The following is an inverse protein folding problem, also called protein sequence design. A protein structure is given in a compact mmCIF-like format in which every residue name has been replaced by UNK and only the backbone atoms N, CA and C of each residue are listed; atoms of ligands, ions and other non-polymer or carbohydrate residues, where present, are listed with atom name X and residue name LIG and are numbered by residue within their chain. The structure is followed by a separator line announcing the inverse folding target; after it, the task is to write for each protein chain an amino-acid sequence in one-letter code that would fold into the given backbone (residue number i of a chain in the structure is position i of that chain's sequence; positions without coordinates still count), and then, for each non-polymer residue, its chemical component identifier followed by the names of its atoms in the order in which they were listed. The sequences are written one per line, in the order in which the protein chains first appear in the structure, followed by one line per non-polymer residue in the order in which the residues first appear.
data_IF_530309946934
#
_entry.id   IF_530309946934
#
_cell.length_a   1.000
_cell.length_b   1.000
_cell.length_c   1.000
_cell.angle_alpha   90.00
_cell.angle_beta   90.00
_cell.angle_gamma   90.00
#
_symmetry.space_group_name_H-M   'P 1'
#
loop_
_entity.id
_entity.type
_entity.pdbx_description
1 polymer ?
#
# COMPACT_ATOMS: atom_id res chain seq x y z
N UNK A 1 -4.47 19.95 16.26
CA UNK A 1 -5.96 19.53 15.71
C UNK A 1 -5.59 18.60 14.55
N UNK A 2 -5.59 17.67 14.46
CA UNK A 2 -5.50 16.67 13.44
C UNK A 2 -6.45 17.30 12.22
N UNK A 3 -5.80 17.85 11.16
CA UNK A 3 -7.09 17.80 9.98
C UNK A 3 -7.64 16.73 9.50
N UNK A 4 -8.42 16.69 9.81
CA UNK A 4 -9.53 15.27 9.22
C UNK A 4 -9.95 15.56 7.67
N UNK A 5 -9.19 14.94 6.48
CA UNK A 5 -9.14 14.87 5.62
C UNK A 5 -9.90 13.79 4.30
N UNK A 6 -10.75 14.43 3.44
CA UNK A 6 -11.88 13.37 2.97
C UNK A 6 -10.52 12.62 2.17
N UNK A 7 -10.58 11.17 2.42
CA UNK A 7 -10.02 10.08 1.91
C UNK A 7 -10.88 9.32 1.58
N UNK A 8 -11.15 9.30 0.25
CA UNK A 8 -11.77 8.01 -0.83
C UNK A 8 -10.76 7.33 -1.24
N UNK A 9 -11.14 6.09 -1.07
CA UNK A 9 -9.81 4.53 -1.71
C UNK A 9 -10.11 3.69 -1.69
N UNK A 10 -10.15 2.42 -2.30
CA UNK A 10 -10.24 1.37 -2.85
C UNK A 10 -9.43 0.03 -2.69
N UNK A 11 -9.33 -0.74 -2.73
CA UNK A 11 -8.65 -2.53 -2.33
C UNK A 11 -8.83 -2.70 -3.77
N UNK A 12 -8.29 -2.77 -4.34
CA UNK A 12 -7.86 -3.59 -5.93
C UNK A 12 -6.54 -4.34 -5.72
N UNK A 13 -6.75 -5.55 -7.21
CA UNK A 13 -5.46 -6.13 -7.63
C UNK A 13 -4.73 -5.74 -8.69
N UNK A 14 -3.31 -5.69 -8.46
CA UNK A 14 -2.15 -5.13 -9.25
C UNK A 14 -2.13 -6.51 -10.45
N UNK A 15 -2.70 -6.05 -11.81
CA UNK A 15 -2.45 -7.25 -12.38
C UNK A 15 -0.95 -7.15 -13.34
N UNK A 16 -0.37 -5.77 -13.75
CA UNK A 16 0.51 -5.51 -13.70
C UNK A 16 0.82 -4.34 -14.80
N UNK A 17 2.11 -3.83 -15.73
CA UNK A 17 2.39 -2.60 -16.32
C UNK A 17 2.01 -2.67 -17.88
N UNK A 18 1.67 -1.69 -18.56
CA UNK A 18 1.86 -1.64 -20.05
C UNK A 18 1.63 -0.46 -19.88
N UNK A 19 1.76 0.23 -21.64
CA UNK A 19 2.35 1.40 -22.08
C UNK A 19 0.65 1.69 -22.74
N UNK A 20 0.69 2.85 -22.49
CA UNK A 20 -0.28 3.80 -23.26
C UNK A 20 -0.01 5.19 -23.98
N UNK A 21 -0.86 5.07 -25.01
CA UNK A 21 -0.55 6.85 -25.71
C UNK A 21 -1.49 7.86 -24.72
N UNK A 22 -0.37 8.82 -24.52
CA UNK A 22 -1.19 9.77 -24.07
C UNK A 22 -1.76 11.02 -25.47
N UNK A 23 -2.27 12.16 -24.50
CA UNK A 23 -3.14 13.18 -25.56
C UNK A 23 -2.34 13.28 -26.67
N UNK A 24 -0.72 14.17 -26.05
CA UNK A 24 0.38 14.21 -26.76
C UNK A 24 0.62 13.09 -27.54
N UNK A 25 0.96 12.29 -27.65
CA UNK A 25 1.12 11.00 -28.63
C UNK A 25 2.38 10.60 -27.90
N UNK A 26 2.40 10.94 -26.55
CA UNK A 26 3.40 10.28 -25.45
C UNK A 26 3.76 9.01 -25.36
N UNK A 27 4.09 7.91 -25.22
CA UNK A 27 4.15 6.71 -24.47
C UNK A 27 4.59 6.47 -23.19
N UNK A 28 3.48 5.98 -22.19
CA UNK A 28 4.14 6.47 -20.67
C UNK A 28 3.11 5.31 -19.98
N UNK A 29 4.26 4.73 -19.21
CA UNK A 29 3.90 3.59 -19.01
C UNK A 29 3.07 3.93 -17.39
N UNK A 30 2.23 2.64 -17.27
CA UNK A 30 0.76 2.61 -16.31
C UNK A 30 0.92 1.07 -15.92
N UNK A 31 0.33 0.98 -14.49
CA UNK A 31 0.52 -0.02 -13.68
C UNK A 31 -1.43 -0.26 -13.90
N UNK A 32 -1.78 -1.39 -14.39
CA UNK A 32 -3.21 -1.75 -14.70
C UNK A 32 -3.78 -2.42 -13.20
N UNK A 33 -4.39 -2.18 -12.22
CA UNK A 33 -4.99 -2.31 -10.82
C UNK A 33 -6.37 -2.71 -11.65
N UNK A 34 -7.18 -4.14 -10.86
CA UNK A 34 -8.34 -3.95 -11.27
C UNK A 34 -9.29 -4.43 -9.59
N UNK A 35 -10.11 -2.89 -9.46
CA UNK A 35 -10.62 -2.82 -8.49
C UNK A 35 -12.27 -3.24 -8.69
N UNK A 36 -12.14 -4.73 -8.19
CA UNK A 36 -13.98 -5.03 -8.33
C UNK A 36 -14.38 -4.12 -7.02
N UNK A 37 -16.00 -3.46 -7.29
CA UNK A 37 -16.79 -3.45 -5.96
C UNK A 37 -15.89 -3.97 -4.67
N UNK A 38 -15.85 -2.55 -3.97
CA UNK A 38 -15.46 -3.33 -2.61
C UNK A 38 -16.90 -2.78 -1.81
N UNK A 39 -17.18 -3.54 -0.45
CA UNK A 39 -18.47 -3.13 0.18
C UNK A 39 -18.08 -2.60 1.34
N UNK A 40 -18.46 -1.89 1.61
CA UNK A 40 -18.79 -1.06 2.93
C UNK A 40 -19.07 -1.81 4.61
N UNK A 41 -18.05 -2.52 5.39
CA UNK A 41 -18.49 -3.43 6.43
C UNK A 41 -18.77 -2.84 8.08
N UNK A 42 -18.05 -1.53 7.61
CA UNK A 42 -18.20 -0.87 9.11
C UNK A 42 -18.09 0.88 8.81
N UNK A 43 -19.34 1.50 9.67
CA UNK A 43 -19.04 3.09 9.84
C UNK A 43 -18.43 2.99 11.21
N UNK A 44 -17.44 4.10 11.70
CA UNK A 44 -17.01 5.09 12.77
C UNK A 44 -18.22 6.30 12.40
N UNK A 45 -17.70 6.33 13.92
CA UNK A 45 -18.08 8.31 14.00
C UNK A 45 -17.29 8.80 15.22
N UNK A 46 -17.07 10.15 15.33
CA UNK A 46 -16.13 10.44 15.85
C UNK A 46 -16.79 10.49 17.40
N UNK A 47 -17.68 10.40 17.59
CA UNK A 47 -18.88 10.84 18.80
C UNK A 47 -18.62 9.20 20.07
N UNK A 48 -18.94 8.42 18.63
CA UNK A 48 -18.94 6.78 19.82
C UNK A 48 -17.59 6.20 19.98
N UNK A 49 -16.81 6.78 18.50
CA UNK A 49 -15.45 5.40 18.62
C UNK A 49 -14.01 6.33 18.43
N UNK A 50 -14.47 7.88 18.66
CA UNK A 50 -13.23 8.97 18.67
C UNK A 50 -12.40 9.38 17.61
N UNK A 51 -13.16 9.01 16.56
CA UNK A 51 -12.65 9.29 15.53
C UNK A 51 -13.93 9.11 14.45
N UNK A 52 -13.53 9.49 12.98
CA UNK A 52 -14.53 8.81 11.86
C UNK A 52 -13.61 8.09 10.69
N UNK A 53 -14.34 7.07 10.64
CA UNK A 53 -13.63 6.22 9.37
C UNK A 53 -15.19 5.18 8.92
N UNK A 54 -14.61 4.78 7.44
CA UNK A 54 -14.99 3.78 6.84
C UNK A 54 -14.18 2.77 6.54
N UNK A 55 -14.48 1.58 7.24
CA UNK A 55 -14.17 -0.14 7.15
C UNK A 55 -14.63 -0.62 5.53
N UNK A 56 -13.95 -0.28 4.51
CA UNK A 56 -14.31 -1.22 3.05
C UNK A 56 -13.67 -3.22 3.07
N UNK A 57 -14.42 -3.94 2.62
CA UNK A 57 -13.80 -4.92 2.40
C UNK A 57 -13.97 -5.43 0.81
N UNK A 58 -12.77 -6.45 -0.07
CA UNK A 58 -12.36 -6.86 -1.05
C UNK A 58 -12.06 -8.59 -1.25
N UNK A 59 -12.16 -8.70 -2.20
CA UNK A 59 -11.84 -10.02 -2.33
C UNK A 59 -12.94 -11.17 -1.77
N UNK A 60 -12.82 -11.99 -2.38
CA UNK A 60 -13.88 -13.40 -2.46
C UNK A 60 -13.25 -14.21 -1.39
N UNK A 61 -13.58 -14.77 -0.62
CA UNK A 61 -12.94 -15.68 0.33
C UNK A 61 -14.36 -16.89 0.66
N UNK A 62 -13.75 -18.23 0.83
CA UNK A 62 -14.61 -19.14 0.97
C UNK A 62 -15.11 -18.88 2.45
N UNK A 63 -16.86 -18.70 2.80
CA UNK A 63 -16.84 -18.76 3.83
C UNK A 63 -16.27 -20.03 5.10
N UNK A 64 -15.83 -20.95 4.56
CA UNK A 64 -15.51 -22.17 5.49
C UNK A 64 -13.70 -22.12 6.03
N UNK A 65 -12.95 -20.84 5.21
CA UNK A 65 -11.97 -20.42 5.74
C UNK A 65 -11.91 -19.53 6.51
N UNK A 66 -13.05 -18.44 7.42
CA UNK A 66 -13.24 -17.71 7.96
C UNK A 66 -13.67 -17.97 9.52
N UNK A 67 -12.87 -17.23 10.10
CA UNK A 67 -13.40 -17.61 11.25
C UNK A 67 -14.55 -16.79 12.39
N UNK A 68 -14.68 -17.71 13.15
CA UNK A 68 -16.36 -16.97 13.72
C UNK A 68 -16.44 -15.99 14.16
N UNK A 69 -15.69 -14.94 14.55
CA UNK A 69 -15.31 -13.60 15.10
C UNK A 69 -16.22 -13.05 13.84
N UNK A 70 -14.90 -13.20 12.53
CA UNK A 70 -15.09 -12.70 11.54
C UNK A 70 -16.17 -12.63 10.20
N UNK A 71 -16.58 -13.63 10.64
CA UNK A 71 -18.46 -14.22 10.24
C UNK A 71 -19.41 -13.64 10.50
N UNK A 72 -19.40 -13.30 12.00
CA UNK A 72 -20.05 -12.56 12.81
C UNK A 72 -20.02 -10.90 12.77
N UNK A 73 -18.84 -10.65 12.52
CA UNK A 73 -18.46 -8.71 11.87
C UNK A 73 -18.96 -8.57 10.24
N UNK A 74 -19.16 -9.78 8.99
CA UNK A 74 -19.79 -9.41 8.26
C UNK A 74 -21.28 -10.15 8.23
N UNK A 75 -21.29 -10.98 8.63
CA UNK A 75 -23.03 -10.33 9.44
C UNK A 75 -23.78 -9.71 9.97
N UNK A 76 -23.25 -8.89 10.69
CA UNK A 76 -23.80 -7.94 11.33
C UNK A 76 -23.53 -6.23 10.55
N UNK A 77 -22.70 -6.38 9.42
CA UNK A 77 -22.78 -5.71 8.08
C UNK A 77 -24.01 -6.08 7.13
N UNK A 78 -24.64 -7.76 6.95
CA UNK A 78 -25.40 -7.68 6.02
C UNK A 78 -24.74 -8.37 4.41
N UNK A 79 -23.44 -8.67 4.75
CA UNK A 79 -22.46 -8.77 3.49
C UNK A 79 -21.63 -10.34 3.41
N UNK A 80 -21.20 -10.16 2.75
CA UNK A 80 -20.61 -12.41 2.21
C UNK A 80 -19.44 -11.43 2.83
N UNK A 81 -18.44 -12.73 3.34
CA UNK A 81 -17.58 -12.66 4.15
C UNK A 81 -16.10 -12.20 2.88
N UNK A 82 -15.33 -11.14 3.04
CA UNK A 82 -14.11 -10.92 2.17
C UNK A 82 -12.76 -11.66 2.53
N UNK A 83 -11.71 -10.98 1.67
CA UNK A 83 -10.89 -11.46 2.36
C UNK A 83 -9.53 -10.57 2.69
N UNK A 84 -9.62 -9.03 2.31
CA UNK A 84 -9.01 -8.37 2.73
C UNK A 84 -10.14 -7.12 3.53
N UNK A 85 -9.92 -6.58 4.52
CA UNK A 85 -10.39 -5.22 4.98
C UNK A 85 -9.34 -4.46 5.53
N UNK A 86 -9.82 -2.88 5.20
CA UNK A 86 -9.30 -1.88 5.24
C UNK A 86 -9.84 -0.64 5.59
N UNK A 87 -9.42 -0.07 6.92
CA UNK A 87 -10.26 1.09 7.22
C UNK A 87 -9.72 2.26 6.89
N UNK A 88 -10.67 3.07 6.56
CA UNK A 88 -9.73 4.24 5.44
C UNK A 88 -10.53 5.60 6.71
N UNK A 89 -9.45 6.70 7.49
CA UNK A 89 -9.94 7.36 8.08
C UNK A 89 -10.57 8.97 7.26
N UNK A 90 -11.69 9.05 7.34
CA UNK A 90 -12.60 10.04 6.69
C UNK A 90 -13.57 11.04 7.54
N UNK A 91 -14.09 12.59 6.93
CA UNK A 91 -14.49 13.23 7.55
C UNK A 91 -15.94 12.61 7.16
N UNK A 92 -16.04 12.10 5.75
CA UNK A 92 -17.27 11.72 4.89
C UNK A 92 -18.16 10.42 5.55
N UNK A 93 -17.33 9.87 6.81
CA UNK A 93 -18.10 8.34 6.99
C UNK A 93 -19.67 8.39 7.41
N UNK A 94 -19.99 9.29 6.97
CA UNK A 94 -21.79 9.76 7.04
C UNK A 94 -22.16 9.72 5.87
N UNK A 95 -21.40 9.91 4.62
CA UNK A 95 -22.30 9.55 3.25
C UNK A 95 -22.32 8.63 2.65
N UNK A 96 -21.55 7.32 3.55
CA UNK A 96 -21.44 5.53 3.30
C UNK A 96 -22.33 5.31 3.79
N UNK A 97 -23.13 3.89 3.40
CA UNK A 97 -23.89 3.46 3.74
C UNK A 97 -23.65 1.53 4.48
N UNK A 98 -23.97 0.77 5.42
CA UNK A 98 -23.58 -0.34 5.51
C UNK A 98 -23.73 -1.61 4.32
N UNK A 99 -22.82 -2.36 3.82
CA UNK A 99 -23.62 -3.01 2.91
C UNK A 99 -23.44 -2.60 1.01
N UNK A 100 -23.20 -1.02 0.90
CA UNK A 100 -22.70 -0.10 -0.26
C UNK A 100 -21.87 -1.23 -1.13
N UNK A 101 -22.03 -1.25 -2.38
CA UNK A 101 -20.92 -0.98 -3.24
C UNK A 101 -20.07 0.28 -3.23
N UNK A 102 -18.70 0.46 -3.55
CA UNK A 102 -18.22 1.27 -3.78
C UNK A 102 -17.04 0.46 -5.27
N UNK A 103 -17.37 1.47 -6.19
CA UNK A 103 -16.94 1.40 -7.44
C UNK A 103 -15.91 2.22 -7.84
N UNK A 104 -15.13 1.88 -8.88
CA UNK A 104 -13.86 2.88 -9.18
C UNK A 104 -14.07 4.28 -10.06
N UNK A 105 -15.28 4.77 -10.01
CA UNK A 105 -15.84 5.69 -9.94
C UNK A 105 -15.66 6.99 -8.61
N UNK A 106 -15.53 6.36 -7.72
CA UNK A 106 -14.88 7.25 -6.69
C UNK A 106 -14.13 8.20 -6.83
N UNK A 107 -13.57 8.02 -8.52
CA UNK A 107 -11.67 8.66 -8.31
C UNK A 107 -12.23 9.19 -9.91
N UNK A 108 -11.88 10.34 -10.09
CA UNK A 108 -11.22 10.78 -11.63
C UNK A 108 -10.11 10.73 -11.94
N UNK A 109 -10.18 10.71 -13.54
CA UNK A 109 -9.25 10.57 -14.14
C UNK A 109 -8.14 11.97 -14.62
N UNK A 110 -7.10 12.11 -14.35
CA UNK A 110 -6.29 13.22 -13.52
C UNK A 110 -5.24 13.08 -12.51
N UNK A 111 -6.62 12.71 -11.56
CA UNK A 111 -6.61 12.95 -10.21
C UNK A 111 -5.39 11.91 -9.35
N UNK A 112 -4.65 12.90 -8.25
CA UNK A 112 -3.45 12.28 -7.95
C UNK A 112 -3.33 11.30 -6.52
N UNK A 113 -3.09 10.26 -6.94
CA UNK A 113 -3.65 9.21 -5.53
C UNK A 113 -2.20 8.63 -5.10
N UNK A 114 -2.25 8.18 -3.95
CA UNK A 114 -1.82 7.13 -3.05
C UNK A 114 -1.84 6.12 -2.95
N UNK A 115 -0.49 5.36 -3.50
CA UNK A 115 -0.96 3.93 -3.49
C UNK A 115 0.28 2.86 -2.41
N UNK A 116 -0.44 2.02 -1.43
CA UNK A 116 -0.30 1.46 -0.56
C UNK A 116 -0.05 -0.10 -1.28
N UNK A 117 1.43 -0.92 -0.99
CA UNK A 117 0.77 -2.34 -1.22
C UNK A 117 2.10 -2.54 -0.37
N UNK A 118 2.64 -4.18 -0.31
CA UNK A 118 3.57 -4.88 0.27
C UNK A 118 4.20 -5.35 -0.47
N UNK A 119 5.31 -4.56 -0.33
CA UNK A 119 6.97 -4.81 -1.38
C UNK A 119 7.66 -6.12 -1.98
N UNK A 120 7.86 -6.31 -2.95
CA UNK A 120 8.58 -7.74 -3.38
C UNK A 120 9.70 -7.92 -2.26
N UNK A 121 9.79 -8.79 -1.28
CA UNK A 121 10.07 -10.03 -0.64
C UNK A 121 11.57 -9.58 -1.10
N UNK A 122 12.73 -9.84 -0.47
CA UNK A 122 14.38 -9.84 -0.95
C UNK A 122 14.98 -10.82 0.16
N UNK A 123 14.80 -11.38 0.92
CA UNK A 123 15.07 -12.32 1.88
C UNK A 123 15.98 -11.06 3.13
N UNK A 124 17.07 -12.18 3.50
CA UNK A 124 18.12 -11.54 4.33
C UNK A 124 18.88 -10.87 3.16
N UNK A 125 19.27 -9.39 3.72
CA UNK A 125 20.39 -8.87 2.64
C UNK A 125 21.17 -8.19 3.55
N UNK A 126 22.61 -8.20 2.85
CA UNK A 126 23.03 -7.29 3.75
C UNK A 126 23.45 -5.49 3.56
N UNK A 127 24.35 -5.07 3.97
CA UNK A 127 24.33 -3.68 4.37
C UNK A 127 24.75 -3.08 2.85
N UNK A 128 25.26 -3.79 2.11
CA UNK A 128 25.45 -2.64 0.60
C UNK A 128 24.01 -2.86 0.25
N UNK A 129 23.31 -4.04 -0.06
CA UNK A 129 22.20 -4.43 -0.91
C UNK A 129 20.95 -3.54 -0.03
N UNK A 130 20.81 -3.34 1.15
CA UNK A 130 19.69 -2.90 1.87
C UNK A 130 19.89 -1.32 2.25
N UNK A 131 21.04 -1.05 2.24
CA UNK A 131 21.05 0.57 2.91
C UNK A 131 22.52 1.21 1.85
N UNK A 132 22.94 0.89 0.79
CA UNK A 132 23.94 1.02 -0.04
C UNK A 132 25.23 1.12 0.18
N UNK A 133 25.99 0.29 1.48
CA UNK A 133 27.07 0.77 1.96
C UNK A 133 27.91 0.52 0.96
N UNK A 134 28.96 1.28 1.16
CA UNK A 134 29.98 1.54 -0.15
C UNK A 134 30.95 0.26 -0.18
N UNK A 135 31.49 -0.90 1.05
CA UNK A 135 31.82 -1.76 1.45
C UNK A 135 33.59 -0.86 1.21
N UNK A 136 34.23 -2.13 0.98
CA UNK A 136 35.89 -2.34 0.88
C UNK A 136 36.47 -2.07 -0.05
N UNK A 137 37.24 -1.63 -0.95
CA UNK A 137 37.68 -2.21 -2.20
C UNK A 137 38.84 -3.12 -1.95
N UNK A 138 39.22 -3.80 -3.58
CA UNK A 138 39.73 -4.99 -3.53
C UNK A 138 41.43 -4.95 -3.26
N UNK A 139 41.80 -3.90 -3.03
CA UNK A 139 43.09 -3.54 -3.23
C UNK A 139 43.58 -2.62 -1.62
N UNK A 140 45.12 -2.57 -1.22
CA UNK A 140 45.33 -2.33 -0.33
C UNK A 140 45.16 -2.72 0.89
N UNK A 141 45.36 -4.40 0.84
CA UNK A 141 45.53 -5.08 1.79
C UNK A 141 44.22 -5.38 2.40
N UNK A 142 43.14 -5.08 1.89
CA UNK A 142 41.78 -5.57 2.14
C UNK A 142 41.92 -7.28 2.15
N UNK A 143 41.10 -7.66 2.80
CA UNK A 143 41.17 -9.26 3.12
C UNK A 143 39.82 -9.63 3.63
N UNK A 144 38.93 -10.55 3.45
CA UNK A 144 37.63 -10.96 3.57
C UNK A 144 36.48 -10.07 4.11
N UNK A 145 37.00 -8.72 3.41
CA UNK A 145 35.83 -7.72 4.21
C UNK A 145 34.89 -6.60 3.11
N UNK A 146 35.29 -7.03 2.18
CA UNK A 146 35.03 -6.27 1.12
C UNK A 146 33.23 -5.90 0.71
N UNK A 147 32.10 -6.79 1.54
CA UNK A 147 31.12 -6.65 1.51
C UNK A 147 30.36 -6.54 3.01
N UNK A 148 31.53 -6.50 4.22
CA UNK A 148 31.33 -5.84 5.20
C UNK A 148 30.66 -4.40 5.92
N UNK A 149 29.86 -4.77 6.99
CA UNK A 149 29.44 -3.16 7.12
C UNK A 149 30.45 -2.26 7.92
N UNK A 150 31.80 -2.91 8.59
CA UNK A 150 32.83 -1.95 8.91
C UNK A 150 32.84 -1.97 10.43
N UNK A 151 32.72 -0.93 11.10
CA UNK A 151 32.44 -0.34 12.83
C UNK A 151 31.26 -0.34 12.51
N UNK A 152 30.77 -0.97 13.89
CA UNK A 152 29.51 -0.73 14.22
C UNK A 152 29.18 0.18 15.41
N UNK A 153 30.46 0.54 16.34
CA UNK A 153 30.63 1.57 17.27
C UNK A 153 32.01 1.47 17.95
N UNK A 154 31.91 2.27 18.96
CA UNK A 154 32.76 2.29 19.92
C UNK A 154 32.99 1.40 20.99
N UNK A 155 34.43 0.87 21.10
CA UNK A 155 34.75 0.23 22.87
C UNK A 155 33.82 0.11 23.81
N UNK A 156 34.53 0.67 24.85
CA UNK A 156 34.35 0.77 26.28
C UNK A 156 33.26 2.28 26.15
N UNK A 157 33.26 2.76 25.67
CA UNK A 157 32.54 3.89 25.81
C UNK A 157 32.01 3.76 24.04
N UNK A 158 30.39 3.75 23.97
CA UNK A 158 29.07 3.95 25.11
C UNK A 158 29.24 2.33 25.23
N UNK A 159 29.88 1.07 25.20
CA UNK A 159 30.13 -0.11 25.29
C UNK A 159 28.57 -0.75 24.67
N UNK A 160 27.99 0.05 23.59
CA UNK A 160 26.50 -0.45 22.94
C UNK A 160 26.39 -0.43 21.75
N UNK A 161 25.59 -0.99 20.66
CA UNK A 161 25.27 -0.54 19.74
C UNK A 161 24.24 0.24 19.06
N UNK A 162 24.01 1.61 18.90
CA UNK A 162 23.02 2.66 18.97
C UNK A 162 21.89 1.94 17.99
N UNK A 163 20.73 2.37 18.79
CA UNK A 163 19.42 1.74 17.89
C UNK A 163 19.59 2.68 17.17
N UNK A 164 18.84 1.82 16.22
CA UNK A 164 18.60 2.41 14.56
C UNK A 164 20.09 2.59 13.62
N UNK A 165 21.16 1.66 13.87
CA UNK A 165 22.37 1.14 13.51
C UNK A 165 21.65 0.40 12.31
N UNK A 166 22.22 0.97 10.73
CA UNK A 166 21.96 0.07 9.55
C UNK A 166 23.04 -0.98 9.53
N UNK A 167 22.72 -1.93 9.49
CA UNK A 167 22.82 -3.56 9.77
C UNK A 167 21.98 -4.40 8.56
N UNK A 168 22.92 -5.57 8.41
CA UNK A 168 22.24 -6.10 7.13
C UNK A 168 20.89 -7.09 8.24
N UNK A 169 19.75 -7.18 7.23
CA UNK A 169 18.59 -8.04 7.80
C UNK A 169 17.19 -8.38 6.72
N UNK A 170 16.48 -8.84 7.04
CA UNK A 170 15.19 -8.74 6.38
C UNK A 170 15.15 -7.62 5.16
N UNK A 171 14.96 -7.39 4.19
CA UNK A 171 14.78 -6.32 3.19
C UNK A 171 13.68 -6.74 2.17
N UNK A 172 12.29 -6.06 2.29
CA UNK A 172 11.35 -6.54 1.33
C UNK A 172 10.11 -6.84 2.49
N UNK A 173 8.83 -7.03 1.37
CA UNK A 173 8.19 -7.82 2.16
C UNK A 173 7.50 -6.90 3.65
N UNK A 174 7.71 -5.47 3.30
CA UNK A 174 7.13 -4.27 4.30
C UNK A 174 6.01 -3.60 3.35
N UNK A 175 5.40 -2.77 3.91
CA UNK A 175 4.04 -2.31 3.50
C UNK A 175 4.82 -0.63 3.20
N UNK A 176 4.60 -0.27 2.11
CA UNK A 176 5.46 1.02 1.39
C UNK A 176 4.28 1.79 0.53
N UNK A 177 4.24 3.09 0.52
CA UNK A 177 3.19 3.71 -0.25
C UNK A 177 4.23 5.11 -1.00
N UNK A 178 3.32 4.58 -2.41
CA UNK A 178 4.15 5.56 -3.41
C UNK A 178 3.16 6.22 -3.38
N UNK A 179 3.27 7.84 -3.18
CA UNK A 179 2.59 8.47 -2.91
C UNK A 179 2.50 9.52 -4.27
N UNK A 180 1.69 10.38 -4.55
CA UNK A 180 1.51 11.58 -6.03
C UNK A 180 1.59 11.15 -6.89
N UNK A 181 1.03 9.76 -7.16
CA UNK A 181 0.81 8.97 -8.75
C UNK A 181 -0.08 9.65 -9.51
N UNK A 182 -0.56 10.18 -10.25
CA UNK A 182 -1.13 10.41 -11.33
C UNK A 182 -2.17 9.22 -11.97
N UNK A 183 -3.36 9.27 -11.81
CA UNK A 183 -4.34 8.31 -12.25
C UNK A 183 -4.68 8.42 -13.79
N UNK A 184 -4.38 7.82 -14.91
CA UNK A 184 -4.22 8.32 -16.50
C UNK A 184 -5.45 8.37 -16.74
N UNK A 185 -6.41 7.03 -15.94
CA UNK A 185 -8.00 6.33 -16.77
C UNK A 185 -8.09 5.53 -15.92
N UNK A 186 -9.95 5.63 -16.27
CA UNK A 186 -10.63 4.42 -15.41
C UNK A 186 -11.22 4.23 -16.56
N UNK A 187 -11.43 2.68 -16.59
CA UNK A 187 -12.02 2.02 -17.20
C UNK A 187 -13.52 1.44 -16.48
N UNK A 188 -14.85 1.73 -15.72
CA UNK A 188 -16.14 1.55 -15.46
C UNK A 188 -16.31 -0.25 -15.69
N UNK A 189 -16.12 -0.25 -17.03
CA UNK A 189 -17.36 -1.43 -17.47
C UNK A 189 -16.01 -2.55 -17.11
N UNK A 190 -14.63 -2.48 -17.03
CA UNK A 190 -13.66 -3.83 -16.26
C UNK A 190 -13.05 -3.35 -14.98
N UNK A 191 -14.27 -1.95 -14.06
CA UNK A 191 -13.52 -1.92 -13.24
C UNK A 191 -11.75 -2.11 -13.35
N UNK A 192 -11.04 -1.43 -13.86
CA UNK A 192 -9.68 -1.09 -14.21
C UNK A 192 -8.89 0.22 -13.58
N UNK A 193 -7.89 0.63 -13.23
CA UNK A 193 -7.88 1.77 -12.50
C UNK A 193 -6.31 2.00 -13.52
N UNK A 194 -5.98 2.89 -14.48
CA UNK A 194 -4.86 3.02 -15.14
C UNK A 194 -3.76 4.29 -14.34
N UNK A 195 -2.66 3.45 -13.50
CA UNK A 195 -1.71 4.36 -12.40
C UNK A 195 -0.58 4.73 -13.37
N UNK A 196 -0.30 5.93 -13.80
CA UNK A 196 1.02 6.32 -14.42
C UNK A 196 2.32 5.91 -13.64
N UNK A 197 2.60 5.27 -13.73
CA UNK A 197 4.42 4.40 -13.21
C UNK A 197 3.99 3.22 -12.25
N UNK A 198 5.25 3.03 -11.23
CA UNK A 198 5.40 2.19 -10.85
C UNK A 198 4.43 2.14 -9.57
N UNK A 199 4.07 0.88 -8.79
CA UNK A 199 3.28 1.02 -7.86
C UNK A 199 4.02 -0.63 -7.13
N UNK A 200 3.80 -0.58 -5.72
CA UNK A 200 4.59 -1.47 -4.92
C UNK A 200 3.80 -3.06 -5.06
N UNK A 201 4.88 -3.56 -4.59
CA UNK A 201 4.34 -5.05 -4.91
C UNK A 201 4.21 -6.02 -5.99
N UNK A 202 3.90 -7.35 -6.59
CA UNK A 202 4.45 -8.12 -7.42
C UNK A 202 2.95 -8.42 -8.01
N UNK A 203 3.06 -8.59 -8.98
CA UNK A 203 1.58 -9.07 -9.90
C UNK A 203 0.57 -10.10 -9.09
N UNK A 204 -0.43 -9.45 -8.91
CA UNK A 204 -1.60 -10.66 -8.18
C UNK A 204 -2.04 -9.76 -6.65
N UNK A 205 -1.01 -9.08 -6.20
CA UNK A 205 -1.17 -8.40 -4.99
C UNK A 205 -2.22 -7.84 -4.68
N UNK A 206 -2.90 -7.15 -3.77
CA UNK A 206 -3.79 -6.16 -3.39
C UNK A 206 -3.07 -5.72 -3.03
N UNK A 207 -3.25 -3.77 -3.47
CA UNK A 207 -3.24 -2.65 -3.37
C UNK A 207 -4.36 -2.06 -2.82
N UNK A 208 -3.99 -0.98 -2.27
CA UNK A 208 -4.98 0.20 -1.42
C UNK A 208 -4.72 1.44 -2.56
N UNK A 209 -5.49 1.71 -3.21
CA UNK A 209 -5.37 3.25 -3.83
C UNK A 209 -6.58 4.48 -3.46
N UNK A 210 -5.96 5.68 -2.88
CA UNK A 210 -6.65 6.31 -2.30
C UNK A 210 -6.19 7.68 -2.29
N UNK A 211 -7.06 8.40 -2.28
CA UNK A 211 -6.94 10.16 -2.92
C UNK A 211 -5.22 10.62 -2.31
N UNK A 212 -5.00 11.25 -2.71
CA UNK A 212 -3.39 11.45 -2.52
C UNK A 212 -3.47 12.67 -1.25
N UNK A 213 -2.63 12.24 -0.05
CA UNK A 213 -2.52 13.20 1.09
C UNK A 213 -1.75 14.98 0.53
N UNK A 214 -0.87 14.39 -0.45
CA UNK A 214 0.02 15.80 -0.58
C UNK A 214 -0.36 16.43 -2.36
N UNK A 215 -0.48 16.91 -2.81
CA UNK A 215 -0.73 17.80 -4.30
C UNK A 215 -2.04 17.53 -4.40
N UNK A 216 -2.77 17.68 -3.45
CA UNK A 216 -4.93 17.98 -4.01
C UNK A 216 -4.24 18.95 -3.82
#
# INVERSE_FOLDING_TARGET
MTIMRNVKGLLGTKLGMTQVWDADNKLIPVTVVQAEPNVVTQLRNAEANGYASVQIAYGQIDPRKVTKPLAGHFEAAGVTPRRHVVELRTADSAEYTLGQDVTVEVFEAGQKVDVVGTTKGKGFAGAMKRHGFSGVGASHGAHKNHRKPGSVGGASTPGRVFKGQRLPGRMGAVRQTTQNLTLHGIDVEKNLLLIKGAVPGPRGRVVLVRTAVKGA
#
